data_IF_736999798015
#
_entry.id   IF_736999798015
#
_cell.length_a   1.000
_cell.length_b   1.000
_cell.length_c   1.000
_cell.angle_alpha   90.00
_cell.angle_beta   90.00
_cell.angle_gamma   90.00
#
_symmetry.space_group_name_H-M   'P 1'
#
loop_
_entity.id
_entity.type
_entity.pdbx_description
1 polymer ?
#
# COMPACT_ATOMS: atom_id res chain seq x y z
N UNK A 1 15.49 21.35 2.99
CA UNK A 1 13.92 21.49 3.56
C UNK A 1 13.79 21.00 2.75
N UNK A 2 12.85 19.68 2.63
CA UNK A 2 11.60 19.35 1.90
C UNK A 2 10.09 19.64 2.62
N UNK A 3 9.45 20.73 2.41
CA UNK A 3 8.41 21.61 3.03
C UNK A 3 7.50 20.50 3.47
N UNK A 4 6.85 20.10 4.41
CA UNK A 4 6.15 19.41 5.02
C UNK A 4 4.82 19.23 4.15
N UNK A 5 4.47 20.72 3.50
CA UNK A 5 3.10 21.25 2.68
C UNK A 5 3.65 20.13 1.22
N UNK A 6 5.47 19.37 0.82
CA UNK A 6 5.08 18.24 0.17
C UNK A 6 4.76 16.99 -0.02
N UNK A 7 5.28 16.57 1.62
CA UNK A 7 4.78 15.38 2.09
C UNK A 7 3.48 14.66 2.02
N UNK A 8 2.66 16.08 2.80
CA UNK A 8 1.12 15.78 2.41
C UNK A 8 0.48 15.85 1.52
N UNK A 9 1.16 16.23 0.43
CA UNK A 9 0.84 16.32 -0.83
C UNK A 9 0.39 15.20 -1.70
N UNK A 10 2.23 14.60 -1.72
CA UNK A 10 2.48 13.60 -2.16
C UNK A 10 1.68 12.19 -1.87
N UNK A 11 1.82 12.20 -0.36
CA UNK A 11 0.80 11.09 0.19
C UNK A 11 -0.58 11.17 -0.23
N UNK A 12 -1.07 11.85 -0.55
CA UNK A 12 -2.52 12.43 -0.90
C UNK A 12 -2.47 11.80 -2.33
N UNK A 13 -1.36 12.44 -3.26
CA UNK A 13 -1.44 11.80 -4.68
C UNK A 13 -1.24 10.42 -4.47
N UNK A 14 -0.67 9.68 -4.01
CA UNK A 14 -0.42 8.16 -3.92
C UNK A 14 -1.57 7.37 -3.39
N UNK A 15 -2.05 7.86 -2.24
CA UNK A 15 -3.81 7.42 -1.46
C UNK A 15 -4.52 7.85 -2.97
N UNK A 16 -4.96 8.84 -3.59
CA UNK A 16 -5.43 8.84 -4.68
C UNK A 16 -5.73 7.72 -5.44
N UNK A 17 -4.30 7.03 -6.11
CA UNK A 17 -4.23 5.93 -6.93
C UNK A 17 -4.49 4.34 -6.12
N UNK A 18 -4.27 4.85 -4.97
CA UNK A 18 -4.30 3.64 -4.07
C UNK A 18 -5.61 3.25 -4.13
N UNK A 19 -6.47 3.87 -3.82
CA UNK A 19 -8.29 4.12 -3.65
C UNK A 19 -8.73 3.29 -4.88
N UNK A 20 -8.23 3.49 -6.08
CA UNK A 20 -8.27 2.82 -7.60
C UNK A 20 -8.54 1.71 -7.60
N UNK A 21 -6.93 0.81 -6.46
CA UNK A 21 -7.14 -0.37 -6.58
C UNK A 21 -7.81 -1.24 -5.29
N UNK A 22 -8.13 -0.42 -4.23
CA UNK A 22 -8.73 -0.29 -3.11
C UNK A 22 -9.98 0.33 -2.77
N UNK A 23 -11.19 0.18 -3.59
CA UNK A 23 -12.12 1.10 -3.06
C UNK A 23 -13.34 1.01 -2.05
N UNK A 24 -12.57 0.07 -1.80
CA UNK A 24 -13.43 -0.04 -0.21
C UNK A 24 -13.19 0.71 0.96
N UNK A 25 -11.80 1.19 1.04
CA UNK A 25 -11.25 2.09 1.89
C UNK A 25 -12.39 3.60 1.95
N UNK A 26 -12.86 3.50 3.10
CA UNK A 26 -13.87 4.95 3.69
C UNK A 26 -12.95 5.92 4.12
N UNK A 27 -12.11 5.21 4.81
CA UNK A 27 -11.41 6.02 6.08
C UNK A 27 -10.54 6.89 5.59
N UNK A 28 -10.71 7.93 4.80
CA UNK A 28 -9.36 8.84 4.31
C UNK A 28 -9.07 9.41 4.92
N UNK A 29 -9.44 10.47 6.15
CA UNK A 29 -8.68 11.44 6.51
C UNK A 29 -7.92 10.82 7.69
N UNK A 30 -8.49 9.69 8.21
CA UNK A 30 -7.59 8.94 9.36
C UNK A 30 -6.39 8.02 9.29
N UNK A 31 -6.31 7.74 7.94
CA UNK A 31 -5.51 6.64 6.92
C UNK A 31 -4.17 7.64 6.98
N UNK A 32 -4.70 8.70 5.96
CA UNK A 32 -3.75 9.97 5.94
C UNK A 32 -3.28 10.33 6.59
N UNK A 33 -4.06 10.90 7.49
CA UNK A 33 -2.94 11.23 9.09
C UNK A 33 -1.99 10.09 9.66
N UNK A 34 -2.53 8.96 10.05
CA UNK A 34 -1.54 7.75 10.45
C UNK A 34 -0.39 7.67 9.42
N UNK A 35 -0.49 7.76 8.30
CA UNK A 35 0.07 7.43 7.20
C UNK A 35 1.40 8.07 7.04
N UNK A 36 1.09 9.73 7.22
CA UNK A 36 1.72 11.16 7.04
C UNK A 36 2.55 10.38 8.58
N UNK A 37 2.13 10.86 9.75
CA UNK A 37 2.74 10.92 10.96
C UNK A 37 3.62 9.27 11.13
N UNK A 38 3.36 8.38 10.36
CA UNK A 38 4.18 6.98 10.53
C UNK A 38 5.39 7.39 9.54
N UNK A 39 5.00 8.02 8.32
CA UNK A 39 6.30 8.33 7.13
C UNK A 39 7.53 9.31 8.14
N UNK A 40 6.59 10.25 8.53
CA UNK A 40 7.28 11.64 9.13
C UNK A 40 8.63 11.20 10.13
N UNK A 41 8.11 10.00 11.14
CA UNK A 41 8.81 9.17 12.48
C UNK A 41 9.96 8.89 11.99
N UNK A 42 9.72 7.84 10.44
CA UNK A 42 11.04 7.32 10.03
C UNK A 42 12.01 8.55 9.54
N UNK A 43 11.06 9.38 8.95
CA UNK A 43 12.16 10.46 8.12
C UNK A 43 13.16 11.07 9.17
N UNK A 44 12.87 11.41 10.56
CA UNK A 44 13.30 12.48 11.60
C UNK A 44 14.86 12.11 12.09
N UNK A 45 15.14 10.68 11.62
CA UNK A 45 16.56 10.66 11.93
C UNK A 45 17.55 10.47 10.62
N UNK A 46 16.82 10.59 9.27
CA UNK A 46 17.70 10.76 7.96
C UNK A 46 18.16 12.07 7.79
N UNK A 47 19.58 12.28 7.07
CA UNK A 47 20.01 12.83 6.78
C UNK A 47 19.30 13.82 5.35
N UNK A 48 19.72 15.41 5.26
CA UNK A 48 18.94 15.58 3.98
C UNK A 48 19.02 15.01 2.74
N UNK A 49 20.49 14.51 2.56
CA UNK A 49 21.07 14.06 1.47
C UNK A 49 20.26 12.81 1.07
N UNK A 50 19.59 12.55 2.39
CA UNK A 50 19.10 10.75 2.09
C UNK A 50 17.75 11.06 1.58
N UNK A 51 17.30 12.20 2.38
CA UNK A 51 15.66 12.49 2.04
C UNK A 51 15.31 13.28 0.63
N UNK A 52 16.39 13.81 0.29
CA UNK A 52 16.67 14.41 -1.03
C UNK A 52 16.51 12.98 -2.59
N UNK A 53 17.29 12.06 -1.97
CA UNK A 53 17.22 10.63 -2.67
C UNK A 53 15.94 9.60 -2.40
N UNK A 54 15.25 10.05 -1.19
CA UNK A 54 14.54 9.30 -1.05
C UNK A 54 13.09 9.68 -1.89
N UNK A 55 12.66 11.13 -1.59
CA UNK A 55 11.48 12.14 -2.22
C UNK A 55 11.78 11.62 -3.54
N UNK A 56 12.49 12.01 -4.30
CA UNK A 56 12.79 11.59 -5.75
C UNK A 56 12.40 10.07 -5.90
N UNK A 57 13.07 8.97 -5.19
CA UNK A 57 13.14 7.36 -5.80
C UNK A 57 11.20 7.12 -5.13
N UNK A 58 11.32 5.70 -6.34
CA UNK A 58 10.29 5.09 -6.09
C UNK A 58 9.96 4.35 -4.74
N UNK A 59 11.29 4.33 -4.16
CA UNK A 59 11.33 4.36 -2.49
C UNK A 59 10.39 4.66 -1.60
N UNK A 60 10.23 6.24 -1.72
CA UNK A 60 8.83 6.51 -1.03
C UNK A 60 7.28 6.38 -1.08
N UNK A 61 6.90 5.86 -2.79
CA UNK A 61 5.51 5.56 -3.20
C UNK A 61 5.95 4.30 -2.57
N UNK A 62 6.54 3.32 -2.60
CA UNK A 62 6.55 2.09 -2.00
C UNK A 62 6.05 1.95 -0.43
N UNK A 63 6.89 2.62 -0.31
CA UNK A 63 7.17 3.01 1.61
C UNK A 63 5.56 3.94 2.39
N UNK A 64 4.97 4.58 1.46
CA UNK A 64 4.04 5.01 1.48
C UNK A 64 2.69 4.13 1.16
N UNK A 65 2.77 3.13 -0.10
CA UNK A 65 2.00 2.24 -0.16
C UNK A 65 1.37 1.18 0.84
N UNK A 66 2.53 0.96 1.01
CA UNK A 66 2.82 -0.27 2.03
C UNK A 66 2.17 0.19 3.59
N UNK A 67 2.39 1.17 3.87
CA UNK A 67 1.94 2.33 5.06
C UNK A 67 0.68 1.92 5.19
N UNK A 68 -0.12 2.47 3.87
CA UNK A 68 -1.48 2.69 3.89
C UNK A 68 -2.08 1.42 3.68
N UNK A 69 -1.56 0.05 2.96
CA UNK A 69 -2.11 -0.75 3.06
C UNK A 69 -2.05 -1.70 4.12
N UNK A 70 -0.90 -1.65 5.06
CA UNK A 70 -1.14 -1.59 6.56
C UNK A 70 -2.39 -0.91 7.68
N UNK A 71 -2.46 -0.10 7.15
CA UNK A 71 -3.32 0.72 8.02
C UNK A 71 -4.88 0.24 7.44
N UNK A 72 -5.15 0.32 5.78
CA UNK A 72 -6.10 -0.39 5.63
C UNK A 72 -6.79 -2.18 6.25
N UNK A 73 -5.52 -2.85 6.42
CA UNK A 73 -5.60 -4.24 6.62
C UNK A 73 -5.91 -3.96 8.57
N UNK A 74 -5.49 -2.87 9.02
CA UNK A 74 -5.64 -2.75 10.57
C UNK A 74 -7.09 -2.35 10.65
N UNK A 75 -7.67 -1.37 9.98
CA UNK A 75 -8.84 -0.58 10.43
C UNK A 75 -9.94 -2.18 9.75
N UNK A 76 -9.49 -2.71 8.28
CA UNK A 76 -10.53 -4.09 8.04
C UNK A 76 -9.62 -5.46 7.39
N UNK A 77 -9.62 -6.29 8.52
CA UNK A 77 -8.95 -7.49 8.38
C UNK A 77 -9.48 -7.83 7.41
N UNK A 78 -10.56 -7.80 6.74
CA UNK A 78 -10.98 -8.91 5.78
C UNK A 78 -11.01 -8.01 4.14
N UNK A 79 -9.53 -8.38 3.51
CA UNK A 79 -9.63 -7.88 1.94
C UNK A 79 -10.90 -8.30 1.59
N UNK A 80 -11.99 -7.86 0.64
CA UNK A 80 -13.15 -8.28 -0.10
C UNK A 80 -12.12 -8.81 -1.55
N UNK A 81 -11.37 -10.21 -1.44
CA UNK A 81 -10.91 -10.43 -2.77
C UNK A 81 -12.17 -10.64 -3.64
N UNK A 82 -13.38 -11.06 -3.69
CA UNK A 82 -14.43 -10.94 -4.65
C UNK A 82 -14.86 -9.45 -5.24
N UNK A 83 -14.06 -8.21 -4.97
CA UNK A 83 -14.27 -7.11 -6.11
C UNK A 83 -13.07 -7.02 -7.01
N UNK A 84 -12.01 -7.56 -6.50
CA UNK A 84 -10.77 -8.08 -7.50
C UNK A 84 -11.20 -8.84 -8.74
N UNK A 85 -12.17 -9.45 -8.49
CA UNK A 85 -12.48 -10.99 -9.43
C UNK A 85 -13.51 -10.45 -10.35
N UNK A 86 -14.17 -9.40 -10.41
CA UNK A 86 -15.08 -9.15 -11.05
C UNK A 86 -14.57 -8.72 -12.71
N UNK A 87 -13.47 -9.51 -13.10
CA UNK A 87 -13.71 -9.80 -14.32
C UNK A 87 -14.09 -11.53 -14.60
N UNK A 88 -15.33 -11.71 -14.61
CA UNK A 88 -16.00 -13.27 -15.05
C UNK A 88 -16.47 -13.06 -16.52
N UNK A 89 -14.91 -12.94 -16.94
CA UNK A 89 -15.21 -12.93 -18.69
C UNK A 89 -13.69 -13.18 -19.12
N UNK A 90 -12.97 -14.72 -19.23
CA UNK A 90 -12.43 -15.57 -19.69
C UNK A 90 -10.58 -15.72 -18.41
N UNK A 91 -10.92 -16.24 -17.87
CA UNK A 91 -9.66 -17.12 -17.06
C UNK A 91 -9.55 -18.16 -16.82
N UNK A 92 -9.60 -18.97 -18.04
CA UNK A 92 -9.08 -20.79 -17.88
C UNK A 92 -8.73 -20.61 -16.35
N UNK A 93 -9.50 -21.73 -15.64
CA UNK A 93 -9.65 -21.55 -14.39
C UNK A 93 -8.51 -23.01 -13.56
N UNK A 94 -7.15 -23.09 -14.16
CA UNK A 94 -5.78 -22.89 -13.89
C UNK A 94 -5.94 -22.87 -11.54
N UNK A 95 -6.94 -23.29 -10.61
CA UNK A 95 -6.33 -22.47 -9.51
C UNK A 95 -5.18 -22.73 -9.17
N UNK A 96 -4.32 -21.97 -9.11
CA UNK A 96 -2.95 -21.40 -8.63
C UNK A 96 -2.42 -21.94 -7.30
N UNK A 97 -1.85 -23.14 -7.13
CA UNK A 97 -1.38 -24.01 -6.27
C UNK A 97 0.10 -23.34 -5.89
N UNK A 98 0.38 -22.62 -4.63
CA UNK A 98 1.91 -21.76 -4.53
C UNK A 98 2.39 -23.05 -3.69
N UNK A 99 3.50 -23.39 -4.06
CA UNK A 99 4.13 -24.62 -3.27
C UNK A 99 5.49 -23.69 -2.78
N UNK A 100 5.93 -23.83 -2.06
CA UNK A 100 7.06 -23.27 -1.04
C UNK A 100 8.39 -24.07 -1.87
N UNK A 101 9.59 -23.90 -1.01
CA UNK A 101 10.97 -24.28 -1.79
C UNK A 101 11.47 -25.78 -1.21
N UNK A 102 10.59 -26.39 -0.75
CA UNK A 102 10.30 -27.56 -0.30
C UNK A 102 9.21 -28.39 -0.74
N UNK A 103 8.41 -27.72 -1.66
CA UNK A 103 7.34 -28.09 -2.82
C UNK A 103 6.06 -28.65 -1.75
N UNK A 104 5.89 -28.05 -0.50
CA UNK A 104 4.41 -28.03 0.35
C UNK A 104 3.64 -27.05 0.43
N UNK A 105 2.17 -27.00 -0.36
CA UNK A 105 1.41 -26.11 -0.49
C UNK A 105 1.27 -24.78 0.52
N UNK A 106 1.59 -23.91 0.51
CA UNK A 106 1.30 -22.75 1.42
C UNK A 106 0.24 -21.68 0.86
N UNK A 107 -0.44 -21.39 -0.49
CA UNK A 107 -2.12 -21.87 -0.78
C UNK A 107 -2.47 -22.52 -1.99
N UNK A 108 -3.75 -22.78 -1.14
CA UNK A 108 -5.10 -23.41 -2.09
C UNK A 108 -6.14 -22.50 -2.14
N UNK A 109 -6.96 -22.11 -2.85
CA UNK A 109 -8.62 -21.79 -2.63
C UNK A 109 -9.19 -22.86 -3.32
N UNK A 110 -9.70 -23.30 -1.98
CA UNK A 110 -11.50 -24.49 -1.81
C UNK A 110 -12.39 -23.18 -2.36
#
# INVERSE_FOLDING_TARGET
>A
MVPYMSLSQKVKEIYSDFVKLYPTCQYKEAILELTINRILRRLADMTQDTLDNYFIGQQFRVDVTLELTKIALMMHPKLILDSISQEKGKINTSIPILYNQFGKIVYSLD
#
